data_IF_026960248001
#
_entry.id   IF_026960248001
#
_cell.length_a   1.000
_cell.length_b   1.000
_cell.length_c   1.000
_cell.angle_alpha   90.00
_cell.angle_beta   90.00
_cell.angle_gamma   90.00
#
_symmetry.space_group_name_H-M   'P 1'
#
loop_
_entity.id
_entity.type
_entity.pdbx_description
1 polymer ?
#
# COMPACT_ATOMS: atom_id res chain seq x y z
N UNK A 1 -6.84 -4.71 30.84
CA UNK A 1 -5.76 -5.00 29.71
C UNK A 1 -5.42 -6.34 29.95
N UNK A 2 -5.46 -7.42 28.86
CA UNK A 2 -4.77 -8.73 29.11
C UNK A 2 -3.62 -8.81 29.32
N UNK A 3 -3.13 -10.05 29.99
CA UNK A 3 -2.02 -10.62 30.25
C UNK A 3 -1.15 -10.25 29.05
N UNK A 4 -1.90 -10.96 28.29
CA UNK A 4 -0.79 -10.64 26.47
C UNK A 4 -0.04 -8.94 26.52
N UNK A 5 -1.29 -7.81 26.71
CA UNK A 5 -0.99 -6.58 26.39
C UNK A 5 0.13 -6.23 27.11
N UNK A 6 0.42 -6.69 28.54
CA UNK A 6 1.11 -6.29 30.01
C UNK A 6 2.39 -6.85 29.06
N UNK A 7 2.75 -8.15 28.92
CA UNK A 7 3.39 -8.63 28.54
C UNK A 7 4.39 -7.81 27.41
N UNK A 8 3.86 -7.99 26.12
CA UNK A 8 4.22 -6.99 25.41
C UNK A 8 4.78 -5.55 25.65
N UNK A 9 4.03 -4.63 26.06
CA UNK A 9 3.97 -3.24 27.05
C UNK A 9 5.78 -3.76 27.76
N UNK A 10 5.63 -4.47 28.47
CA UNK A 10 7.51 -4.59 29.29
C UNK A 10 8.05 -5.14 28.69
N UNK A 11 8.22 -5.81 27.70
CA UNK A 11 9.40 -6.01 26.44
C UNK A 11 9.61 -4.84 25.73
N UNK A 12 8.55 -4.19 25.09
CA UNK A 12 8.91 -3.13 24.71
C UNK A 12 9.76 -1.74 25.78
N UNK A 13 9.68 -1.83 26.62
CA UNK A 13 10.07 -0.58 27.42
C UNK A 13 11.33 -1.64 27.73
N UNK A 14 11.77 -2.87 27.58
CA UNK A 14 13.67 -3.21 28.07
C UNK A 14 14.02 -2.78 26.91
N UNK A 15 13.39 -2.80 25.50
CA UNK A 15 13.93 -2.46 24.34
C UNK A 15 14.52 -0.83 24.20
N UNK A 16 13.86 0.49 24.43
CA UNK A 16 13.66 1.60 24.70
C UNK A 16 15.11 1.93 24.71
N UNK A 17 15.52 1.38 25.61
CA UNK A 17 17.10 1.89 26.47
C UNK A 17 18.61 1.31 25.28
N UNK A 18 18.24 0.52 24.76
CA UNK A 18 18.77 -0.16 23.72
C UNK A 18 19.14 0.86 22.36
N UNK A 19 17.61 1.38 21.54
CA UNK A 19 17.37 1.73 20.82
C UNK A 19 18.21 3.01 20.90
N UNK A 20 18.23 4.35 21.76
CA UNK A 20 18.74 5.53 21.23
C UNK A 20 20.42 5.56 20.90
N UNK A 21 20.96 4.50 21.80
CA UNK A 21 22.51 4.04 21.51
C UNK A 21 22.51 3.63 19.98
N UNK A 22 22.09 2.52 19.65
CA UNK A 22 21.98 2.13 17.98
C UNK A 22 21.82 3.00 16.93
N UNK A 23 20.39 3.42 17.10
CA UNK A 23 19.80 4.47 16.69
C UNK A 23 20.99 5.41 16.03
N UNK A 24 21.76 6.48 17.18
CA UNK A 24 22.56 7.31 16.90
C UNK A 24 24.22 6.42 16.21
N UNK A 25 24.93 5.59 16.30
CA UNK A 25 25.64 5.27 15.65
C UNK A 25 25.41 4.36 14.41
N UNK A 26 23.89 3.90 14.15
CA UNK A 26 23.94 3.04 13.04
C UNK A 26 23.31 4.21 11.97
N UNK A 27 22.35 5.56 12.46
CA UNK A 27 21.87 6.61 11.19
C UNK A 27 23.44 7.22 10.97
N UNK A 28 23.77 7.82 11.83
CA UNK A 28 25.03 8.51 11.35
C UNK A 28 25.91 8.00 10.54
N UNK A 29 26.10 6.37 10.92
CA UNK A 29 27.34 5.82 9.38
C UNK A 29 26.31 5.82 8.35
N UNK A 30 25.31 5.74 7.98
CA UNK A 30 24.61 5.46 6.82
C UNK A 30 23.92 6.37 6.51
N UNK A 31 23.75 7.66 6.86
CA UNK A 31 23.74 9.41 6.47
C UNK A 31 25.04 9.72 5.97
N UNK A 32 26.14 9.74 6.45
CA UNK A 32 27.41 10.47 6.12
C UNK A 32 28.26 9.71 5.78
N UNK A 33 28.38 7.87 5.32
CA UNK A 33 29.01 7.41 4.89
C UNK A 33 28.87 6.87 3.38
N UNK A 34 29.83 6.66 3.15
CA UNK A 34 29.89 6.88 1.44
C UNK A 34 28.97 6.02 0.86
N UNK A 35 27.85 5.99 -0.94
CA UNK A 35 26.81 5.87 -1.07
C UNK A 35 26.75 4.04 -1.45
N UNK A 36 28.12 4.15 -1.68
CA UNK A 36 28.45 2.44 -2.55
C UNK A 36 28.81 1.49 -0.97
N UNK A 37 28.40 2.08 0.44
CA UNK A 37 28.93 1.65 1.45
C UNK A 37 27.59 1.00 2.61
N UNK A 38 26.43 1.77 1.87
CA UNK A 38 25.12 1.82 3.00
C UNK A 38 24.57 -0.07 2.53
N UNK A 39 24.74 -0.53 4.12
CA UNK A 39 24.12 -1.21 4.16
C UNK A 39 22.19 -1.32 3.68
N UNK A 40 21.77 -2.38 3.21
CA UNK A 40 20.50 -2.54 2.79
C UNK A 40 19.51 -3.13 4.53
N UNK A 41 20.75 -3.66 5.21
CA UNK A 41 20.27 -3.90 6.62
C UNK A 41 19.62 -2.95 7.75
N UNK A 42 20.31 -1.96 7.35
CA UNK A 42 20.01 -0.56 8.10
C UNK A 42 18.14 -0.31 8.00
N UNK A 43 17.93 -0.30 6.85
CA UNK A 43 16.98 0.02 6.30
C UNK A 43 15.70 -1.09 7.17
N UNK A 44 16.12 -2.69 6.68
CA UNK A 44 15.25 -3.49 7.63
C UNK A 44 15.55 -3.65 9.30
N UNK A 45 16.12 -3.13 9.85
CA UNK A 45 16.55 -3.25 11.27
C UNK A 45 15.57 -2.01 11.45
N UNK A 46 15.70 -0.85 10.81
CA UNK A 46 14.43 0.07 11.62
C UNK A 46 13.13 -0.11 10.97
N UNK A 47 13.14 -0.76 9.72
CA UNK A 47 11.99 -1.01 9.49
C UNK A 47 10.76 -2.21 11.12
N UNK A 48 12.00 -3.19 11.27
CA UNK A 48 11.94 -4.05 12.52
C UNK A 48 11.79 -3.37 13.74
N UNK A 49 12.36 -1.97 14.19
CA UNK A 49 12.23 -1.03 15.29
C UNK A 49 10.93 -0.57 14.85
N UNK A 50 10.53 0.03 14.10
CA UNK A 50 9.29 0.81 14.29
C UNK A 50 7.83 -0.55 14.03
N UNK A 51 7.63 -1.43 13.60
CA UNK A 51 7.01 -2.54 13.27
C UNK A 51 6.56 -3.25 14.72
N UNK A 52 7.95 -3.12 15.76
CA UNK A 52 7.92 -3.69 17.14
C UNK A 52 7.89 -2.56 18.10
N UNK A 53 8.13 -1.41 18.05
CA UNK A 53 8.01 -0.11 18.91
C UNK A 53 6.94 0.46 19.09
N UNK A 54 6.32 0.93 17.42
CA UNK A 54 5.17 1.48 16.85
C UNK A 54 5.71 2.87 17.38
N UNK A 55 4.22 3.45 18.28
CA UNK A 55 4.31 4.53 18.91
C UNK A 55 5.14 4.90 19.56
N UNK A 56 5.93 4.43 20.46
CA UNK A 56 7.14 4.52 21.27
C UNK A 56 8.45 5.30 20.36
N UNK A 57 8.22 5.10 19.21
CA UNK A 57 9.15 5.46 18.46
C UNK A 57 8.65 6.75 17.72
N UNK A 58 7.22 7.60 17.86
CA UNK A 58 6.52 8.82 17.57
C UNK A 58 7.66 9.96 17.66
N UNK A 59 8.68 9.83 18.60
CA UNK A 59 9.81 11.28 18.52
C UNK A 59 10.98 11.32 18.20
N UNK A 60 11.13 9.88 17.80
CA UNK A 60 12.62 9.51 16.83
C UNK A 60 12.18 9.50 15.23
N UNK A 61 10.80 9.06 14.83
CA UNK A 61 10.65 9.11 13.51
C UNK A 61 11.39 9.99 12.80
N UNK A 62 11.14 11.13 12.85
CA UNK A 62 11.44 12.49 12.08
C UNK A 62 13.19 12.03 11.99
N UNK A 63 13.72 11.88 13.12
CA UNK A 63 15.29 11.83 13.16
C UNK A 63 15.77 10.52 12.34
N UNK A 64 15.10 9.13 12.31
CA UNK A 64 15.40 8.25 11.66
C UNK A 64 15.20 8.53 10.00
N UNK A 65 13.98 9.37 9.73
CA UNK A 65 13.82 9.63 8.21
C UNK A 65 14.41 10.44 7.50
N UNK A 66 15.34 11.92 8.56
CA UNK A 66 16.22 12.34 7.89
C UNK A 66 17.10 11.81 7.53
N UNK A 67 17.84 10.56 8.66
CA UNK A 67 19.04 10.36 8.10
C UNK A 67 18.78 9.37 7.02
N UNK A 68 17.98 8.26 6.65
CA UNK A 68 17.68 7.06 5.96
C UNK A 68 17.09 7.71 4.67
N UNK A 69 15.91 8.60 4.63
CA UNK A 69 15.54 8.89 3.44
C UNK A 69 16.00 9.31 2.33
N UNK A 70 16.75 11.11 2.44
CA UNK A 70 17.40 11.35 1.45
C UNK A 70 18.59 10.60 0.90
N UNK A 71 19.66 9.72 1.51
CA UNK A 71 20.41 9.30 1.32
C UNK A 71 19.70 7.91 0.55
N UNK A 72 19.05 7.46 0.81
CA UNK A 72 18.39 6.06 -0.16
C UNK A 72 17.86 6.70 -1.23
N UNK A 73 17.13 7.64 -1.52
CA UNK A 73 16.54 8.16 -2.78
C UNK A 73 17.52 8.00 -3.62
N UNK A 74 19.05 9.33 -3.29
CA UNK A 74 20.02 9.48 -3.86
C UNK A 74 20.55 8.26 -4.97
N UNK A 75 20.37 7.11 -3.92
CA UNK A 75 21.14 5.78 -4.57
C UNK A 75 19.66 5.26 -5.49
N UNK A 76 18.75 4.56 -4.79
CA UNK A 76 17.87 3.83 -5.40
C UNK A 76 17.20 4.45 -7.03
N UNK A 77 17.26 5.69 -7.03
CA UNK A 77 16.45 6.86 -8.21
C UNK A 77 18.29 7.13 -9.53
N UNK A 78 19.34 5.94 -9.24
CA UNK A 78 20.26 6.50 -10.06
C UNK A 78 20.10 5.66 -11.50
N UNK A 79 19.06 4.38 -11.25
CA UNK A 79 18.73 3.65 -12.27
C UNK A 79 18.10 2.50 -11.72
N UNK A 80 17.29 2.10 -13.26
CA UNK A 80 15.94 1.24 -12.22
C UNK A 80 16.20 -0.17 -11.70
N UNK A 81 17.16 -0.73 -12.33
CA UNK A 81 17.93 -2.18 -11.94
C UNK A 81 18.79 -2.53 -10.89
N UNK A 82 19.49 -1.22 -10.71
CA UNK A 82 20.80 -1.47 -9.48
C UNK A 82 19.99 -1.23 -8.21
N UNK A 83 20.55 -1.72 -6.93
CA UNK A 83 20.54 -2.05 -5.89
C UNK A 83 18.94 -2.39 -5.10
N UNK A 84 18.69 -3.81 -5.77
CA UNK A 84 17.31 -3.79 -5.27
C UNK A 84 17.05 -4.35 -4.01
N UNK A 85 18.20 -4.58 -3.33
CA UNK A 85 17.99 -4.69 -1.78
C UNK A 85 17.99 -3.72 -0.78
N UNK A 86 18.42 -2.32 -1.48
CA UNK A 86 18.16 -1.13 -1.03
C UNK A 86 16.64 -0.32 -1.34
N UNK A 87 16.28 -0.84 -2.34
CA UNK A 87 15.06 -0.62 -2.77
C UNK A 87 14.09 -1.28 -1.91
N UNK A 88 14.08 -2.08 -1.75
CA UNK A 88 13.34 -3.37 -1.00
C UNK A 88 13.45 -3.32 0.84
N UNK A 89 14.31 -3.11 1.36
CA UNK A 89 14.92 -2.17 2.85
C UNK A 89 14.13 -0.61 2.57
N UNK A 90 13.84 0.03 1.71
CA UNK A 90 13.08 1.39 2.12
C UNK A 90 12.22 1.22 1.70
N UNK A 91 11.74 0.72 1.14
CA UNK A 91 9.85 0.21 0.75
C UNK A 91 9.18 -0.42 1.80
N UNK A 92 10.13 -1.39 2.14
CA UNK A 92 9.62 -1.84 3.47
C UNK A 92 9.63 -1.20 4.91
N UNK A 93 11.06 -0.14 5.05
CA UNK A 93 10.67 0.90 5.61
C UNK A 93 9.43 1.53 5.81
N UNK A 94 9.09 1.90 4.64
CA UNK A 94 7.93 3.27 4.22
C UNK A 94 6.35 2.21 4.56
N UNK A 95 6.59 1.38 4.31
CA UNK A 95 5.35 0.31 4.66
C UNK A 95 5.11 0.69 6.03
N UNK A 96 6.19 0.20 6.92
CA UNK A 96 6.19 0.09 8.43
C UNK A 96 6.05 1.37 9.23
N UNK A 97 6.49 2.64 8.61
CA UNK A 97 6.05 3.89 9.32
C UNK A 97 4.77 4.49 8.71
N UNK A 98 4.04 4.30 7.61
CA UNK A 98 2.89 4.39 7.05
C UNK A 98 2.38 3.46 8.43
N UNK A 99 2.03 1.84 8.07
CA UNK A 99 1.38 1.17 9.33
C UNK A 99 1.19 1.74 10.85
N UNK A 100 2.52 1.72 11.17
CA UNK A 100 2.66 1.79 12.66
C UNK A 100 3.21 2.92 13.40
N UNK A 101 3.62 3.91 12.80
CA UNK A 101 4.36 5.35 13.25
C UNK A 101 3.78 6.57 12.42
N UNK A 102 2.42 6.68 11.50
CA UNK A 102 2.60 7.82 10.74
C UNK A 102 2.06 9.01 11.48
N UNK A 103 1.56 9.10 12.28
CA UNK A 103 0.96 10.20 12.89
C UNK A 103 2.03 11.50 13.61
N UNK A 104 3.45 11.33 13.78
CA UNK A 104 4.14 12.10 13.61
C UNK A 104 4.28 13.08 12.18
N UNK A 105 3.77 12.42 11.17
CA UNK A 105 4.00 12.90 10.24
C UNK A 105 2.57 13.35 9.31
N UNK A 106 1.54 12.76 9.76
CA UNK A 106 0.22 12.60 9.26
C UNK A 106 -0.92 13.86 10.09
N UNK A 107 -0.16 13.78 11.33
CA UNK A 107 -0.93 14.72 12.67
C UNK A 107 -0.72 15.89 12.46
N UNK A 108 0.00 16.34 11.97
CA UNK A 108 0.51 18.05 11.54
C UNK A 108 0.32 18.54 10.36
N UNK A 109 -0.46 20.03 10.34
CA UNK A 109 -0.67 20.36 9.24
C UNK A 109 0.56 21.12 8.68
N UNK A 110 1.45 21.15 8.87
CA UNK A 110 2.66 21.86 8.62
C UNK A 110 3.50 21.03 7.68
N UNK A 111 3.25 19.58 7.86
CA UNK A 111 4.45 18.78 7.05
C UNK A 111 3.72 18.21 6.00
N UNK A 112 2.55 18.89 5.70
CA UNK A 112 2.53 18.76 3.65
C UNK A 112 2.50 18.66 2.74
N UNK A 113 4.29 19.44 2.82
CA UNK A 113 5.23 19.23 1.97
C UNK A 113 5.90 17.96 2.21
N UNK A 114 6.34 17.80 3.39
CA UNK A 114 7.32 16.57 3.75
C UNK A 114 5.77 15.25 2.86
N UNK A 115 4.56 15.49 3.40
CA UNK A 115 4.19 14.15 3.16
C UNK A 115 3.44 13.70 1.75
N UNK A 116 3.90 15.30 0.61
CA UNK A 116 4.01 14.97 -0.40
C UNK A 116 5.34 14.27 -1.01
N UNK A 117 6.58 14.69 -0.15
CA UNK A 117 7.62 14.21 -0.49
C UNK A 117 7.43 12.35 -0.34
N UNK A 118 6.91 11.79 0.34
CA UNK A 118 6.98 10.88 1.29
C UNK A 118 5.99 10.18 0.60
N UNK A 119 5.24 10.84 -0.19
CA UNK A 119 3.62 10.29 -1.25
C UNK A 119 4.47 10.11 -2.70
N UNK A 120 5.07 11.04 -3.00
CA UNK A 120 5.98 10.81 -4.41
C UNK A 120 6.77 9.77 -4.47
N UNK A 121 7.54 9.29 -3.41
CA UNK A 121 8.56 8.47 -2.88
C UNK A 121 7.85 7.20 -3.22
N UNK A 122 6.35 7.06 -2.34
CA UNK A 122 5.94 5.57 -2.82
C UNK A 122 5.08 5.64 -4.20
N UNK A 123 4.66 6.76 -4.71
CA UNK A 123 4.38 6.31 -6.03
C UNK A 123 5.30 6.29 -6.92
N UNK A 124 6.50 6.55 -6.63
CA UNK A 124 7.94 5.84 -7.36
C UNK A 124 8.00 4.78 -7.28
N UNK A 125 7.96 4.04 -6.71
CA UNK A 125 8.14 2.21 -6.29
C UNK A 125 6.62 1.85 -6.89
N UNK A 126 5.48 2.13 -6.75
CA UNK A 126 3.78 1.85 -7.31
C UNK A 126 4.21 1.38 -8.72
N UNK A 127 5.31 2.75 -9.28
CA UNK A 127 5.65 2.65 -11.02
C UNK A 127 6.99 1.37 -11.13
N UNK A 128 7.28 1.10 -10.16
CA UNK A 128 8.38 -0.05 -10.38
C UNK A 128 7.44 -1.45 -11.00
N UNK A 129 9.16 -1.62 -12.13
CA UNK A 129 9.01 -3.02 -13.04
C UNK A 129 9.31 -3.93 -12.00
N UNK A 130 9.60 -4.39 -10.91
CA UNK A 130 10.27 -5.24 -9.88
C UNK A 130 8.91 -5.39 -8.84
N UNK A 131 8.36 -6.75 -9.14
CA UNK A 131 7.34 -6.92 -8.54
C UNK A 131 6.98 -6.67 -6.86
N UNK A 132 7.88 -7.17 -6.25
CA UNK A 132 8.09 -6.83 -4.91
C UNK A 132 8.22 -5.50 -4.23
N UNK A 133 8.78 -4.71 -5.17
CA UNK A 133 8.91 -2.93 -4.73
C UNK A 133 7.71 -2.72 -5.07
N UNK A 134 7.09 -2.54 -6.08
CA UNK A 134 5.53 -2.18 -6.06
C UNK A 134 4.73 -2.62 -5.66
N UNK A 135 4.27 -4.00 -4.73
CA UNK A 135 3.60 -4.48 -3.84
C UNK A 135 3.55 -3.87 -2.53
N UNK A 136 5.22 -3.44 -2.35
CA UNK A 136 5.36 -2.85 -0.78
C UNK A 136 5.45 -1.33 -0.80
N UNK A 137 5.15 -1.10 -2.33
CA UNK A 137 4.62 0.37 -2.00
C UNK A 137 3.29 0.85 -2.66
N UNK A 138 2.62 -0.03 -3.46
CA UNK A 138 0.94 -0.12 -2.90
C UNK A 138 0.43 -0.60 -1.55
N UNK A 139 0.97 -1.44 -0.64
CA UNK A 139 0.34 -1.64 0.58
C UNK A 139 0.84 -0.26 1.69
N UNK A 140 2.17 0.53 1.15
CA UNK A 140 3.01 1.87 1.72
C UNK A 140 1.60 2.74 1.53
N UNK A 141 0.90 2.73 0.10
CA UNK A 141 0.14 3.99 0.04
C UNK A 141 -1.40 3.81 0.37
N UNK A 142 -2.01 2.57 0.46
CA UNK A 142 -3.11 2.12 1.10
C UNK A 142 -2.98 2.32 2.89
N UNK A 143 -2.14 1.88 3.41
CA UNK A 143 -1.81 2.36 4.58
C UNK A 143 -1.73 4.33 4.97
N UNK A 144 -1.24 4.67 3.94
CA UNK A 144 -0.89 6.05 4.09
C UNK A 144 -2.66 6.74 3.70
N UNK A 145 -3.25 6.16 2.81
CA UNK A 145 -4.64 6.70 2.27
C UNK A 145 -5.65 6.11 3.74
N UNK A 146 -5.20 5.17 3.91
CA UNK A 146 -6.45 4.82 5.39
C UNK A 146 -6.18 5.64 6.77
N UNK A 147 -4.72 6.42 6.80
CA UNK A 147 -4.55 6.93 8.34
C UNK A 147 -4.74 8.20 7.61
N UNK A 148 -4.91 9.00 6.65
CA UNK A 148 -5.60 9.79 6.21
C UNK A 148 -6.66 10.21 6.36
N UNK A 149 -7.70 9.42 6.32
CA UNK A 149 -9.01 9.31 6.89
C UNK A 149 -9.31 10.63 8.03
N UNK A 150 -8.43 10.13 9.29
CA UNK A 150 -8.29 10.68 10.50
C UNK A 150 -7.69 11.94 10.65
N UNK A 151 -6.70 12.44 9.60
CA UNK A 151 -5.63 13.41 9.39
C UNK A 151 -6.55 15.25 9.05
N UNK A 152 -5.95 15.86 10.12
CA UNK A 152 -6.05 17.12 9.60
C UNK A 152 -5.46 17.96 7.83
N UNK A 153 -4.84 16.98 7.72
CA UNK A 153 -4.07 17.19 6.46
C UNK A 153 -4.71 17.16 4.65
N UNK A 154 -5.96 16.09 5.32
CA UNK A 154 -6.68 15.39 4.20
C UNK A 154 -7.43 15.82 3.08
N UNK A 155 -8.04 17.49 3.44
CA UNK A 155 -8.77 18.12 2.70
C UNK A 155 -7.47 18.74 1.44
N UNK A 156 -6.60 19.11 2.26
CA UNK A 156 -4.94 19.55 1.47
C UNK A 156 -4.82 18.71 0.19
N UNK A 157 -4.83 17.43 1.19
CA UNK A 157 -3.51 15.98 0.21
C UNK A 157 -4.77 15.95 -0.83
N UNK A 158 -6.35 15.80 -0.63
CA UNK A 158 -7.11 15.22 -1.77
C UNK A 158 -6.88 16.55 -2.48
N UNK A 159 -7.40 17.42 -2.52
CA UNK A 159 -7.80 18.96 -3.06
C UNK A 159 -6.26 18.99 -4.18
N UNK A 160 -5.39 18.55 -3.93
CA UNK A 160 -4.48 18.73 -4.92
C UNK A 160 -3.63 17.21 -4.98
N UNK A 161 -3.62 16.17 -4.32
CA UNK A 161 -3.12 14.88 -5.07
C UNK A 161 -4.06 13.94 -5.69
N UNK A 162 -5.79 14.06 -5.35
CA UNK A 162 -6.63 13.14 -6.16
C UNK A 162 -6.65 12.49 -7.34
N UNK A 163 -6.76 13.71 -8.77
CA UNK A 163 -7.32 13.85 -9.95
C UNK A 163 -5.29 12.97 -10.38
N UNK A 164 -3.81 13.55 -9.53
CA UNK A 164 -3.08 13.12 -9.77
C UNK A 164 -2.81 11.49 -9.87
N UNK A 165 -3.19 11.40 -8.42
CA UNK A 165 -3.06 9.51 -8.41
C UNK A 165 -4.06 8.98 -8.70
N UNK A 166 -5.37 9.32 -9.33
CA UNK A 166 -5.65 8.17 -9.93
C UNK A 166 -5.80 7.77 -11.34
N UNK A 167 -5.15 9.47 -11.78
CA UNK A 167 -4.06 9.41 -13.29
C UNK A 167 -3.32 8.51 -13.61
N UNK A 168 -2.30 8.37 -12.21
CA UNK A 168 -0.98 7.81 -11.88
C UNK A 168 -1.72 6.06 -11.87
N UNK A 169 -2.92 5.62 -11.40
CA UNK A 169 -3.28 4.27 -10.89
C UNK A 169 -3.34 3.26 -12.54
N UNK A 170 -4.04 4.52 -12.76
CA UNK A 170 -5.19 4.14 -14.30
C UNK A 170 -3.56 3.97 -15.12
N UNK A 171 -2.72 4.43 -15.69
CA UNK A 171 -1.65 4.48 -16.13
C UNK A 171 -0.72 3.29 -15.75
N UNK A 172 -0.58 2.93 -14.99
CA UNK A 172 0.10 2.04 -13.84
C UNK A 172 -0.92 0.30 -14.16
N UNK A 173 -2.05 0.57 -14.37
CA UNK A 173 -3.11 -0.76 -14.52
C UNK A 173 -3.21 -1.25 -15.89
N UNK A 174 -2.47 -0.26 -17.27
CA UNK A 174 -3.20 -0.13 -18.11
C UNK A 174 -1.53 -0.53 -18.84
N UNK A 175 -0.58 -0.53 -18.00
CA UNK A 175 0.38 -0.78 -18.30
C UNK A 175 0.83 -2.49 -18.22
N UNK A 176 0.87 -3.51 -18.86
CA UNK A 176 0.63 -4.84 -18.94
C UNK A 176 1.53 -5.38 -17.70
N UNK A 177 3.13 -4.65 -17.29
CA UNK A 177 3.99 -5.37 -16.45
C UNK A 177 3.41 -5.15 -14.79
N UNK A 178 2.25 -4.45 -14.86
CA UNK A 178 1.50 -4.07 -13.66
C UNK A 178 0.78 -5.21 -13.13
N UNK A 179 0.10 -5.96 -13.85
CA UNK A 179 -0.96 -6.92 -13.87
C UNK A 179 -0.92 -7.45 -12.55
N UNK A 180 0.31 -7.89 -11.93
CA UNK A 180 0.07 -8.45 -10.48
C UNK A 180 0.08 -7.74 -9.23
N UNK A 181 -0.37 -6.62 -9.26
CA UNK A 181 -0.98 -5.71 -8.60
C UNK A 181 -1.85 -5.20 -8.53
N UNK A 182 -3.04 -5.68 -9.40
CA UNK A 182 -4.28 -5.44 -9.82
C UNK A 182 -5.16 -4.96 -8.58
N UNK A 183 -5.34 -6.18 -7.75
CA UNK A 183 -5.85 -6.25 -6.32
C UNK A 183 -6.12 -4.82 -5.71
N UNK A 184 -5.08 -4.44 -5.19
CA UNK A 184 -4.30 -3.01 -4.81
C UNK A 184 -4.47 -1.86 -5.71
N UNK A 185 -4.61 -1.88 -6.64
CA UNK A 185 -4.57 -1.03 -7.71
C UNK A 185 -6.51 -0.32 -7.75
N UNK A 186 -6.99 -1.82 -7.67
CA UNK A 186 -8.74 -1.80 -7.73
C UNK A 186 -9.07 -1.11 -6.30
N UNK A 187 -9.09 -1.46 -5.37
CA UNK A 187 -9.26 -1.31 -3.67
C UNK A 187 -8.96 0.16 -3.68
N UNK A 188 -7.40 0.59 -4.07
CA UNK A 188 -6.87 2.09 -4.07
C UNK A 188 -8.05 3.34 -4.80
N UNK A 189 -8.62 2.94 -6.38
CA UNK A 189 -9.55 3.64 -6.64
C UNK A 189 -10.55 3.79 -6.42
N UNK A 190 -10.91 2.77 -5.95
CA UNK A 190 -12.25 2.13 -5.11
C UNK A 190 -12.01 3.31 -4.02
N UNK A 191 -11.84 3.58 -3.07
CA UNK A 191 -11.21 4.36 -1.86
C UNK A 191 -11.18 6.07 -2.46
N UNK A 192 -10.67 6.52 -3.56
CA UNK A 192 -10.12 7.42 -3.99
C UNK A 192 -12.20 7.88 -5.41
N UNK A 193 -12.73 7.00 -5.42
CA UNK A 193 -13.93 7.45 -5.97
C UNK A 193 -14.86 7.47 -5.15
N UNK A 194 -14.54 6.41 -3.89
CA UNK A 194 -15.39 7.04 -2.55
C UNK A 194 -14.99 8.48 -1.97
N UNK A 195 -14.13 9.23 -1.83
CA UNK A 195 -13.61 10.35 -1.50
C UNK A 195 -14.28 11.51 -2.70
N UNK A 196 -13.97 10.96 -3.64
CA UNK A 196 -14.57 12.35 -4.56
C UNK A 196 -16.24 12.00 -4.11
N UNK A 197 -17.27 10.74 -4.40
CA UNK A 197 -18.59 10.83 -4.20
C UNK A 197 -18.89 11.73 -2.51
N UNK A 198 -18.72 11.27 -1.77
CA UNK A 198 -18.52 11.63 -0.30
C UNK A 198 -18.28 12.68 0.22
N UNK A 199 -16.59 13.10 0.13
CA UNK A 199 -15.80 14.32 0.71
C UNK A 199 -16.81 15.38 0.25
N UNK A 200 -16.94 16.44 1.11
CA UNK A 200 -17.08 17.81 0.31
C UNK A 200 -16.47 19.06 1.25
N UNK A 201 -15.36 18.37 1.98
CA UNK A 201 -14.29 18.92 2.98
C UNK A 201 -13.59 19.59 1.90
N UNK A 202 -13.48 19.90 0.14
CA UNK A 202 -13.16 20.45 -0.74
C UNK A 202 -13.36 20.43 -2.19
N UNK A 203 -12.97 20.99 -2.47
CA UNK A 203 -13.55 21.08 -4.52
C UNK A 203 -13.40 21.52 -5.17
N UNK A 204 -12.75 21.00 -5.91
CA UNK A 204 -12.47 20.69 -8.09
C UNK A 204 -12.94 21.82 -8.70
N UNK A 205 -13.97 22.01 -8.04
CA UNK A 205 -14.29 23.57 -9.29
C UNK A 205 -14.70 24.50 -8.63
N UNK A 206 -14.89 25.60 -8.88
CA UNK A 206 -15.36 27.05 -8.09
C UNK A 206 -17.24 27.09 -8.47
N UNK A 207 -17.76 26.53 -9.40
CA UNK A 207 -19.22 26.28 -9.63
C UNK A 207 -19.93 25.74 -8.40
N UNK A 208 -20.79 26.16 -7.94
CA UNK A 208 -21.39 25.22 -6.35
C UNK A 208 -21.85 24.05 -7.08
N UNK A 209 -22.40 24.15 -8.32
CA UNK A 209 -23.24 23.13 -9.11
C UNK A 209 -22.78 22.38 -9.04
N UNK A 210 -21.29 22.07 -9.52
CA UNK A 210 -20.70 21.00 -9.64
C UNK A 210 -19.50 20.09 -8.90
N UNK A 211 -20.68 19.24 -8.32
CA UNK A 211 -19.97 18.27 -7.18
C UNK A 211 -18.61 17.55 -7.60
N UNK A 212 -17.54 17.51 -6.95
CA UNK A 212 -16.60 16.34 -6.81
C UNK A 212 -16.62 15.29 -8.01
N UNK A 213 -17.55 15.02 -7.53
CA UNK A 213 -17.54 13.45 -8.65
C UNK A 213 -18.04 13.65 -10.05
N UNK A 214 -18.97 14.64 -10.33
CA UNK A 214 -19.05 14.95 -11.37
C UNK A 214 -18.06 15.30 -11.99
N UNK A 215 -17.09 16.20 -11.45
CA UNK A 215 -15.72 16.69 -11.80
C UNK A 215 -14.50 15.91 -12.27
N UNK A 216 -14.76 14.79 -11.34
CA UNK A 216 -13.62 13.64 -11.47
C UNK A 216 -14.09 12.98 -12.77
N UNK A 217 -15.68 12.45 -12.76
CA UNK A 217 -15.58 12.01 -13.67
C UNK A 217 -15.57 12.23 -15.22
N UNK A 218 -15.68 13.52 -15.31
CA UNK A 218 -15.70 14.62 -16.58
C UNK A 218 -14.27 14.20 -16.61
N UNK A 219 -12.87 14.09 -15.64
CA UNK A 219 -11.85 14.36 -16.14
C UNK A 219 -10.93 12.97 -16.17
N UNK A 220 -11.43 11.88 -15.92
CA UNK A 220 -11.39 10.47 -16.16
C UNK A 220 -11.80 9.80 -17.52
N UNK A 221 -12.92 10.61 -17.73
CA UNK A 221 -13.84 10.08 -19.28
C UNK A 221 -12.61 11.17 -20.14
N UNK A 222 -12.13 12.64 -19.99
CA UNK A 222 -11.22 13.26 -20.95
C UNK A 222 -9.86 12.07 -20.68
N UNK A 223 -9.34 12.08 -20.03
CA UNK A 223 -7.96 11.43 -20.00
C UNK A 223 -8.50 10.12 -20.39
N UNK A 224 -9.23 8.89 -20.26
CA UNK A 224 -9.09 7.81 -21.19
C UNK A 224 -9.63 7.88 -22.77
N UNK A 225 -9.82 9.26 -22.91
CA UNK A 225 -10.62 9.44 -24.34
C UNK A 225 -8.74 9.68 -25.23
N UNK A 226 -8.61 10.61 -24.51
CA UNK A 226 -6.70 11.11 -24.73
C UNK A 226 -5.83 10.17 -25.02
N UNK A 227 -5.64 9.58 -23.76
CA UNK A 227 -5.09 8.07 -23.68
C UNK A 227 -5.76 7.08 -24.92
N UNK A 228 -6.84 6.57 -25.14
CA UNK A 228 -7.01 5.41 -25.86
C UNK A 228 -8.21 6.41 -27.05
N UNK A 229 -7.52 6.97 -28.17
CA UNK A 229 -8.10 6.75 -29.32
C UNK A 229 -9.10 6.06 -30.39
N UNK A 230 -8.64 5.02 -30.29
CA UNK A 230 -9.30 4.13 -30.52
C UNK A 230 -10.69 3.69 -30.03
N UNK A 231 -11.18 4.19 -28.52
CA UNK A 231 -12.10 3.92 -27.85
C UNK A 231 -13.44 4.76 -28.22
N UNK A 232 -14.87 4.44 -28.03
CA UNK A 232 -15.49 5.15 -28.67
C UNK A 232 -16.10 6.08 -27.25
N UNK A 233 -15.97 7.36 -26.92
CA UNK A 233 -17.05 7.96 -26.02
C UNK A 233 -18.36 7.68 -25.19
N UNK A 234 -18.65 6.41 -25.55
CA UNK A 234 -19.88 5.81 -25.83
C UNK A 234 -19.33 4.64 -24.45
N UNK A 235 -18.24 4.43 -24.89
CA UNK A 235 -17.53 2.59 -24.28
C UNK A 235 -16.78 3.53 -22.78
N UNK A 236 -16.03 4.29 -23.14
CA UNK A 236 -15.22 5.42 -22.20
C UNK A 236 -16.22 5.82 -21.21
N UNK A 237 -17.78 6.33 -21.37
CA UNK A 237 -18.68 6.97 -20.24
C UNK A 237 -19.11 5.83 -19.54
N UNK A 238 -19.57 4.64 -20.16
CA UNK A 238 -20.56 3.61 -19.57
C UNK A 238 -19.05 3.29 -18.97
N UNK A 239 -18.03 3.06 -19.11
CA UNK A 239 -16.96 2.32 -17.83
C UNK A 239 -16.68 3.57 -17.02
N UNK A 240 -16.75 4.86 -17.11
CA UNK A 240 -16.21 5.89 -15.92
C UNK A 240 -17.75 5.67 -15.15
N UNK A 241 -18.73 5.40 -15.41
CA UNK A 241 -20.16 5.56 -15.05
C UNK A 241 -20.39 4.00 -13.82
N UNK A 242 -19.66 2.99 -14.91
CA UNK A 242 -19.56 1.56 -13.96
C UNK A 242 -18.66 2.08 -12.35
N UNK A 243 -17.74 2.96 -12.99
CA UNK A 243 -16.24 3.12 -11.71
C UNK A 243 -17.35 3.76 -10.62
N UNK A 244 -18.15 4.55 -11.04
CA UNK A 244 -18.88 5.40 -9.53
C UNK A 244 -20.07 4.44 -9.12
N UNK A 245 -20.34 4.06 -10.23
CA UNK A 245 -21.82 3.21 -9.25
C UNK A 245 -21.53 2.18 -8.61
N UNK A 246 -20.28 1.15 -9.10
CA UNK A 246 -19.94 -0.19 -8.13
C UNK A 246 -18.74 0.39 -7.54
N UNK A 247 -18.92 1.74 -6.73
CA UNK A 247 -17.39 1.84 -5.62
C UNK A 247 -17.91 0.86 -4.31
N UNK A 248 -19.00 0.97 -4.32
CA UNK A 248 -19.67 0.15 -2.96
C UNK A 248 -19.76 -1.37 -2.63
N UNK A 249 -19.14 -1.84 -4.03
CA UNK A 249 -19.17 -3.28 -4.22
C UNK A 249 -17.84 -3.50 -4.88
N UNK A 250 -16.92 -3.80 -3.98
CA UNK A 250 -15.50 -4.46 -4.24
C UNK A 250 -15.48 -5.61 -5.23
N UNK A 251 -16.39 -6.39 -5.31
CA UNK A 251 -16.06 -7.84 -6.43
C UNK A 251 -16.63 -7.08 -7.74
N UNK A 252 -17.77 -6.31 -7.85
CA UNK A 252 -18.40 -5.81 -9.39
C UNK A 252 -17.07 -4.82 -9.20
N UNK A 253 -17.00 -3.68 -8.87
CA UNK A 253 -16.03 -3.13 -9.23
C UNK A 253 -14.97 -3.58 -9.99
N UNK A 254 -13.73 -4.53 -9.12
CA UNK A 254 -12.61 -5.49 -9.87
C UNK A 254 -13.40 -5.97 -11.07
N UNK A 255 -14.23 -6.50 -11.15
CA UNK A 255 -14.58 -7.65 -12.67
C UNK A 255 -15.18 -5.93 -13.64
N UNK A 256 -15.93 -5.31 -13.36
CA UNK A 256 -15.96 -4.23 -14.07
C UNK A 256 -14.25 -3.58 -14.64
N UNK A 257 -13.63 -2.89 -13.46
CA UNK A 257 -12.41 -2.92 -13.75
C UNK A 257 -11.15 -3.50 -14.96
N UNK A 258 -11.33 -4.87 -14.69
CA UNK A 258 -11.11 -5.95 -15.54
C UNK A 258 -11.36 -6.17 -16.94
N UNK A 259 -12.76 -5.94 -16.76
CA UNK A 259 -13.28 -6.14 -18.04
C UNK A 259 -13.24 -5.15 -18.86
N UNK A 260 -12.52 -4.15 -18.75
CA UNK A 260 -12.36 -3.02 -19.54
C UNK A 260 -10.87 -3.24 -19.79
N UNK A 261 -9.99 -3.40 -18.83
CA UNK A 261 -8.85 -3.73 -19.09
C UNK A 261 -8.24 -4.57 -20.30
N UNK A 262 -9.46 -5.78 -20.32
CA UNK A 262 -8.89 -6.89 -21.10
C UNK A 262 -9.68 -6.54 -22.63
N UNK A 263 -10.81 -5.48 -22.69
CA UNK A 263 -10.92 -4.95 -24.03
C UNK A 263 -9.74 -4.32 -24.52
N UNK A 264 -9.07 -3.70 -23.85
CA UNK A 264 -7.87 -2.82 -24.29
C UNK A 264 -7.23 -3.81 -25.18
N UNK A 265 -6.83 -3.52 -26.27
CA UNK A 265 -6.16 -4.05 -27.79
C UNK A 265 -4.79 -4.57 -27.03
N UNK A 266 -3.56 -3.55 -25.78
CA UNK A 266 -2.65 -3.21 -25.07
C UNK A 266 -2.63 -4.64 -24.55
N UNK A 267 -3.81 -5.06 -23.55
CA UNK A 267 -4.00 -5.78 -22.62
C UNK A 267 -4.15 -7.61 -23.28
N UNK A 268 -3.20 -7.64 -24.23
CA UNK A 268 -2.89 -8.83 -24.76
C UNK A 268 -1.98 -9.90 -24.08
N UNK A 269 -2.41 -11.37 -24.23
CA UNK A 269 -1.71 -12.66 -23.52
C UNK A 269 -2.19 -12.71 -22.24
N UNK A 270 -0.78 -13.51 -21.60
CA UNK A 270 -1.36 -13.79 -20.36
C UNK A 270 -2.30 -12.90 -19.15
N UNK A 271 -3.69 -12.72 -18.95
CA UNK A 271 -4.32 -12.41 -18.09
C UNK A 271 -4.49 -13.11 -16.31
N UNK A 272 -3.77 -14.20 -16.66
CA UNK A 272 -3.92 -15.09 -15.10
C UNK A 272 -4.10 -14.12 -13.90
N UNK A 273 -3.15 -13.22 -14.28
CA UNK A 273 -2.47 -12.33 -12.63
C UNK A 273 -4.19 -11.25 -12.09
N UNK A 274 -4.29 -10.82 -13.09
CA UNK A 274 -5.91 -10.13 -13.01
C UNK A 274 -6.77 -11.18 -12.14
N UNK A 275 -6.54 -12.15 -12.23
CA UNK A 275 -7.66 -13.50 -11.56
C UNK A 275 -7.17 -14.29 -10.28
N UNK A 276 -5.45 -13.31 -9.73
CA UNK A 276 -5.20 -13.85 -8.73
C UNK A 276 -6.21 -14.16 -7.29
N UNK A 277 -6.99 -13.66 -7.02
CA UNK A 277 -7.64 -13.41 -6.05
C UNK A 277 -8.63 -14.49 -5.92
N UNK A 278 -9.67 -14.44 -7.16
CA UNK A 278 -10.45 -15.81 -7.01
C UNK A 278 -9.27 -17.23 -7.43
N UNK A 279 -8.05 -17.22 -7.80
CA UNK A 279 -7.68 -18.81 -7.80
C UNK A 279 -7.23 -18.87 -6.19
N UNK A 280 -6.53 -17.64 -5.86
CA UNK A 280 -6.03 -17.96 -4.35
C UNK A 280 -7.23 -18.53 -3.41
N UNK A 281 -8.52 -17.53 -3.16
CA UNK A 281 -9.78 -18.32 -3.02
C UNK A 281 -10.10 -19.68 -3.35
N UNK A 282 -10.21 -20.10 -4.29
CA UNK A 282 -10.69 -21.07 -4.96
C UNK A 282 -9.68 -22.43 -4.56
N UNK A 283 -8.49 -22.11 -4.34
CA UNK A 283 -7.34 -23.34 -3.76
C UNK A 283 -7.69 -23.34 -1.90
N UNK A 284 -7.59 -21.81 -1.96
CA UNK A 284 -8.53 -22.47 0.09
C UNK A 284 -9.44 -22.90 0.03
N UNK A 285 -10.56 -23.23 -0.68
CA UNK A 285 -11.92 -23.94 -0.52
C UNK A 285 -11.33 -25.29 -0.64
N UNK A 286 -10.79 -25.33 -1.88
CA UNK A 286 -10.27 -26.97 -2.39
C UNK A 286 -9.57 -27.46 -1.08
N UNK A 287 -8.69 -26.74 -0.60
CA UNK A 287 -7.87 -27.62 0.29
C UNK A 287 -8.59 -27.11 1.79
N UNK A 288 -9.70 -26.67 1.82
CA UNK A 288 -10.52 -26.64 2.98
C UNK A 288 -11.59 -28.02 3.03
N UNK A 289 -11.99 -28.05 1.70
CA UNK A 289 -12.47 -29.68 1.61
C UNK A 289 -12.13 -30.66 1.44
N UNK A 290 -10.63 -30.67 1.15
CA UNK A 290 -10.38 -31.80 1.22
C UNK A 290 -9.51 -32.43 3.02
N UNK A 291 -9.13 -31.48 3.74
CA UNK A 291 -9.16 -31.23 5.13
C UNK A 291 -10.56 -32.24 5.70
N UNK A 292 -11.46 -31.19 5.61
CA UNK A 292 -12.63 -31.96 5.92
C UNK A 292 -13.28 -32.79 5.33
N UNK A 293 -12.93 -33.63 4.31
CA UNK A 293 -12.69 -34.92 3.34
C UNK A 293 -12.03 -35.90 4.08
N UNK A 294 -10.84 -35.38 4.45
CA UNK A 294 -9.96 -36.60 5.55
C UNK A 294 -10.40 -36.35 6.89
N UNK A 295 -11.02 -35.51 7.03
CA UNK A 295 -11.53 -35.71 8.87
C UNK A 295 -12.33 -36.33 8.82
N UNK A 296 -13.62 -36.52 7.51
CA UNK A 296 -14.93 -37.67 7.49
C UNK A 296 -14.34 -38.83 7.06
N UNK A 297 -13.36 -39.21 7.15
CA UNK A 297 -13.09 -41.01 7.13
C UNK A 297 -13.01 -41.44 8.39
N UNK A 298 -13.52 -42.74 8.18
CA UNK A 298 -13.29 -43.38 10.32
C UNK A 298 -11.81 -43.67 9.80
N UNK A 299 -11.32 -43.51 10.91
CA UNK A 299 -9.55 -44.02 11.09
C UNK A 299 -8.14 -43.72 10.56
N UNK A 300 -8.63 -42.29 9.87
CA UNK A 300 -7.26 -41.51 9.75
C UNK A 300 -7.31 -40.67 11.13
N UNK A 301 -6.34 -40.81 11.30
CA UNK A 301 -5.40 -39.94 12.59
C UNK A 301 -5.01 -38.67 12.03
N UNK A 302 -5.98 -37.99 12.85
CA UNK A 302 -5.62 -36.22 12.70
C UNK A 302 -4.15 -36.19 12.72
N UNK A 303 -3.48 -35.11 12.18
CA UNK A 303 -1.95 -34.85 12.15
C UNK A 303 -1.56 -34.20 13.71
N UNK A 304 -0.54 -34.93 14.37
CA UNK A 304 0.31 -34.65 15.38
C UNK A 304 0.06 -33.48 16.03
N UNK A 305 -0.53 -33.62 17.21
CA UNK A 305 -1.56 -32.19 17.92
C UNK A 305 -0.68 -31.83 18.79
N UNK A 306 0.53 -31.12 19.15
CA UNK A 306 1.20 -31.35 19.85
C UNK A 306 1.35 -30.87 21.44
N UNK A 307 0.25 -29.85 21.30
CA UNK A 307 -0.77 -29.46 22.79
C UNK A 307 -1.70 -30.47 23.30
N UNK A 308 -1.84 -31.55 22.57
CA UNK A 308 -2.70 -32.42 23.56
C UNK A 308 -1.88 -33.10 24.20
N UNK A 309 -0.40 -33.25 23.71
CA UNK A 309 0.32 -34.06 25.14
C UNK A 309 1.07 -33.52 26.63
N UNK A 310 0.67 -31.68 26.59
CA UNK A 310 0.89 -30.84 27.46
C UNK A 310 0.36 -31.31 28.55
N UNK A 311 -1.31 -31.89 28.69
CA UNK A 311 -2.42 -31.89 29.06
C UNK A 311 -2.15 -33.27 29.80
N UNK A 312 -1.56 -34.18 29.37
CA UNK A 312 -1.02 -35.41 30.04
C UNK A 312 -0.04 -35.76 30.80
N UNK A 313 0.65 -34.45 31.54
CA UNK A 313 1.74 -35.07 32.40
C UNK A 313 1.52 -34.01 33.16
N UNK A 314 0.21 -33.87 33.69
CA UNK A 314 -0.26 -32.99 34.96
C UNK A 314 -0.92 -33.97 35.60
N UNK A 315 -1.38 -35.39 35.68
CA UNK A 315 -1.28 -35.82 35.97
C UNK A 315 -0.62 -37.05 37.38
#
# INVERSE_FOLDING_TARGET
ESAVGLRRKAEKEELLPLVEPLLGAVLYDYRDGHPTSRDPEVLYVMAAFITTLQDYLSNDLMTIMEAVFQPTLVVITQDMDSYLEIRLGFYTLLRAVMKYCSAPLLMNEQNFELIRLFYNAILWGVKHTERNVAQLSLNALEEMLLHLEESPVRSTFYSTLLLPLIQDILVVLTDTFHKPGFSSHALILTNLFNVASSDNSFRFSEDPSVSNAVFVRNHVGTLLCSSFPNLTESIVARFVDGLFNLRGESSQFKGHLRDFLVQLKEFGGDNTDLYDDERQAQLSQQQLADLQMRMAVPGLVAPYDPSRDAEKMDD
#
